data_IF_730857385906
#
_entry.id   IF_730857385906
#
_cell.length_a   1.000
_cell.length_b   1.000
_cell.length_c   1.000
_cell.angle_alpha   90.00
_cell.angle_beta   90.00
_cell.angle_gamma   90.00
#
_symmetry.space_group_name_H-M   'P 1'
#
loop_
_entity.id
_entity.type
_entity.pdbx_description
1 polymer ?
#
# COMPACT_ATOMS: atom_id res chain seq x y z
N UNK A 1 -4.19 29.23 57.18
CA UNK A 1 -3.61 28.30 56.05
C UNK A 1 -4.79 28.34 54.90
N UNK A 2 -4.32 29.22 53.94
CA UNK A 2 -5.19 29.67 52.71
C UNK A 2 -5.03 28.12 51.83
N UNK A 3 -6.38 27.17 51.16
CA UNK A 3 -6.37 26.40 50.78
C UNK A 3 -6.57 26.70 48.92
N UNK A 4 -5.90 26.62 48.24
CA UNK A 4 -5.34 27.13 46.59
C UNK A 4 -6.28 26.33 46.16
N UNK A 5 -7.47 26.45 45.91
CA UNK A 5 -8.09 25.49 44.66
C UNK A 5 -7.74 25.36 43.06
N UNK A 6 -6.97 24.42 43.22
CA UNK A 6 -6.57 24.38 41.37
C UNK A 6 -7.89 24.06 40.55
N UNK A 7 -8.50 24.78 39.84
CA UNK A 7 -9.21 24.63 39.06
C UNK A 7 -8.40 23.96 37.70
N UNK A 8 -8.70 22.63 37.18
CA UNK A 8 -8.58 21.89 36.25
C UNK A 8 -9.45 22.27 35.11
N UNK A 9 -9.12 23.23 34.13
CA UNK A 9 -10.18 23.47 33.41
C UNK A 9 -9.61 22.44 32.04
N UNK A 10 -10.56 21.24 32.51
CA UNK A 10 -11.21 20.27 31.57
C UNK A 10 -11.61 21.26 29.96
N UNK A 11 -10.11 20.85 29.32
CA UNK A 11 -10.30 21.57 28.05
C UNK A 11 -10.97 20.49 26.88
N UNK A 12 -12.82 20.69 27.15
CA UNK A 12 -13.65 19.68 26.52
C UNK A 12 -13.51 20.39 24.99
N UNK A 13 -12.65 19.41 24.37
CA UNK A 13 -13.18 19.78 22.40
C UNK A 13 -14.25 19.51 22.31
N UNK A 14 -15.03 20.63 21.65
CA UNK A 14 -16.35 20.81 21.27
C UNK A 14 -16.70 19.67 20.36
N UNK A 15 -18.26 18.88 20.93
CA UNK A 15 -18.67 17.06 20.12
C UNK A 15 -19.01 17.74 18.55
N UNK A 16 -19.20 18.98 18.05
CA UNK A 16 -19.56 19.69 16.69
C UNK A 16 -18.52 19.26 15.85
N UNK A 17 -17.19 19.78 16.40
CA UNK A 17 -15.47 19.33 15.24
C UNK A 17 -15.44 17.76 15.27
N UNK A 18 -15.64 16.55 16.36
CA UNK A 18 -15.69 15.53 15.89
C UNK A 18 -16.61 14.83 14.46
N UNK A 19 -17.78 15.38 14.49
CA UNK A 19 -18.55 15.34 13.73
C UNK A 19 -18.29 15.69 11.96
N UNK A 20 -17.41 16.39 11.56
CA UNK A 20 -16.94 16.98 10.57
C UNK A 20 -14.98 16.23 10.27
N UNK A 21 -15.17 15.26 10.95
CA UNK A 21 -13.40 14.38 10.26
C UNK A 21 -13.58 13.24 9.70
N UNK A 22 -15.21 12.90 10.35
CA UNK A 22 -15.71 11.38 9.56
C UNK A 22 -15.77 11.54 8.02
N UNK A 23 -15.27 10.95 7.48
CA UNK A 23 -15.82 10.42 5.74
C UNK A 23 -17.01 9.43 6.17
N UNK A 24 -18.32 10.26 5.73
CA UNK A 24 -19.42 9.64 6.02
C UNK A 24 -19.70 9.07 4.61
N UNK A 25 -21.20 7.97 4.82
CA UNK A 25 -21.66 7.22 4.03
C UNK A 25 -21.69 7.98 2.18
N UNK A 26 -22.40 8.80 2.29
CA UNK A 26 -22.73 9.62 0.86
C UNK A 26 -21.18 9.72 0.39
N UNK A 27 -20.16 10.34 1.05
CA UNK A 27 -18.89 10.51 0.28
C UNK A 27 -18.44 9.82 -0.25
N UNK A 28 -18.59 8.29 0.50
CA UNK A 28 -17.67 6.78 0.38
C UNK A 28 -17.94 6.45 -0.52
N UNK A 29 -19.44 6.40 -0.77
CA UNK A 29 -20.20 5.96 -2.14
C UNK A 29 -20.03 6.96 -3.78
N UNK A 30 -19.68 7.96 -3.68
CA UNK A 30 -19.46 8.77 -4.63
C UNK A 30 -17.54 8.54 -4.73
N UNK A 31 -16.81 8.30 -3.58
CA UNK A 31 -15.42 7.89 -4.03
C UNK A 31 -15.80 5.96 -4.53
N UNK A 32 -16.40 5.39 -3.85
CA UNK A 32 -16.63 3.90 -4.39
C UNK A 32 -17.22 3.80 -6.14
N UNK A 33 -18.00 5.24 -6.63
CA UNK A 33 -18.30 5.36 -7.71
C UNK A 33 -17.72 5.83 -9.00
N UNK A 34 -16.14 6.50 -7.99
CA UNK A 34 -15.71 7.41 -8.87
C UNK A 34 -16.12 8.96 -9.71
N UNK A 35 -17.46 9.06 -8.95
CA UNK A 35 -17.99 10.19 -9.07
C UNK A 35 -17.58 11.56 -8.77
N UNK A 36 -16.59 12.26 -9.89
CA UNK A 36 -15.46 13.34 -9.25
C UNK A 36 -16.71 14.48 -9.15
N UNK A 37 -17.83 14.41 -10.32
CA UNK A 37 -18.88 15.53 -9.80
C UNK A 37 -19.33 15.78 -8.38
N UNK A 38 -20.26 14.79 -8.35
CA UNK A 38 -20.47 14.37 -7.03
C UNK A 38 -19.64 14.81 -5.92
N UNK A 39 -18.55 13.96 -5.78
CA UNK A 39 -17.28 14.11 -4.74
C UNK A 39 -16.78 15.38 -4.58
N UNK A 40 -16.46 16.37 -5.62
CA UNK A 40 -16.05 17.60 -5.53
C UNK A 40 -17.21 18.69 -4.93
N UNK A 41 -18.49 18.41 -5.37
CA UNK A 41 -19.49 19.76 -4.38
C UNK A 41 -19.42 19.23 -2.79
N UNK A 42 -19.43 17.86 -2.32
CA UNK A 42 -19.33 17.68 -1.45
C UNK A 42 -18.72 17.83 -0.24
N UNK A 43 -17.12 17.62 -1.17
CA UNK A 43 -15.68 17.71 -0.52
C UNK A 43 -15.80 19.55 -0.35
N UNK A 44 -16.21 20.65 -1.41
CA UNK A 44 -16.20 21.75 -1.05
C UNK A 44 -16.26 22.74 -0.09
N UNK A 45 -17.25 22.22 0.83
CA UNK A 45 -17.37 22.53 2.39
C UNK A 45 -17.08 22.26 3.45
N UNK A 46 -15.92 20.84 3.01
CA UNK A 46 -15.29 20.48 4.17
C UNK A 46 -13.46 20.63 4.52
N UNK A 47 -12.77 19.93 5.15
CA UNK A 47 -11.55 19.54 5.22
C UNK A 47 -10.75 18.57 4.67
N UNK A 48 -10.60 18.40 3.46
CA UNK A 48 -10.70 17.11 3.42
C UNK A 48 -9.03 15.99 3.52
N UNK A 49 -8.10 16.74 4.30
CA UNK A 49 -7.10 16.82 4.51
C UNK A 49 -7.36 15.88 6.01
N UNK A 50 -9.01 16.24 6.93
CA UNK A 50 -9.01 16.18 7.95
C UNK A 50 -9.88 14.65 8.35
N UNK A 51 -10.68 14.86 7.29
CA UNK A 51 -11.36 13.46 6.86
C UNK A 51 -10.64 12.40 6.74
N UNK A 52 -10.89 11.04 7.89
CA UNK A 52 -10.98 10.12 7.97
C UNK A 52 -12.12 8.69 8.40
N UNK A 53 -11.24 7.58 7.81
CA UNK A 53 -12.16 6.61 8.63
C UNK A 53 -11.51 6.01 9.78
N UNK A 54 -12.23 5.37 10.83
CA UNK A 54 -12.17 4.62 12.06
C UNK A 54 -10.95 4.22 11.57
N UNK A 55 -10.25 3.69 10.94
CA UNK A 55 -8.89 2.71 10.70
C UNK A 55 -7.68 3.94 10.50
N UNK A 56 -8.07 5.37 10.62
CA UNK A 56 -7.23 6.44 9.65
C UNK A 56 -6.70 6.65 8.42
N UNK A 57 -7.85 5.88 7.73
CA UNK A 57 -7.67 5.94 6.25
C UNK A 57 -7.89 7.15 5.69
N UNK A 58 -7.40 8.12 4.80
CA UNK A 58 -7.43 9.38 4.36
C UNK A 58 -8.57 8.98 3.17
N UNK A 59 -8.87 10.08 2.70
CA UNK A 59 -9.89 9.93 1.70
C UNK A 59 -9.02 9.38 0.14
N UNK A 60 -7.73 9.95 0.34
CA UNK A 60 -7.09 9.14 -0.65
C UNK A 60 -6.56 7.62 -0.71
N UNK A 61 -6.29 7.19 0.64
CA UNK A 61 -6.54 6.03 0.63
C UNK A 61 -7.51 5.08 0.79
N UNK A 62 -8.80 5.35 1.14
CA UNK A 62 -10.38 5.08 0.41
C UNK A 62 -10.00 5.19 -1.06
N UNK A 63 -9.99 6.16 -1.86
CA UNK A 63 -9.97 6.33 -3.41
C UNK A 63 -9.22 5.41 -3.81
N UNK A 64 -8.04 5.28 -3.37
CA UNK A 64 -6.72 4.01 -4.09
C UNK A 64 -7.31 2.36 -3.45
N UNK A 65 -8.12 2.52 -2.63
CA UNK A 65 -8.00 1.26 -2.16
C UNK A 65 -9.80 0.73 -3.12
N UNK A 66 -10.27 1.29 -3.78
CA UNK A 66 -11.51 1.33 -4.65
C UNK A 66 -11.10 1.05 -6.13
N UNK A 67 -10.15 1.65 -6.31
CA UNK A 67 -9.24 1.93 -7.37
C UNK A 67 -10.14 3.26 -8.44
N UNK A 68 -10.17 4.16 -7.70
CA UNK A 68 -11.00 5.28 -8.12
C UNK A 68 -10.41 6.52 -8.78
N UNK A 69 -9.66 5.97 -9.84
CA UNK A 69 -8.70 6.78 -10.39
C UNK A 69 -9.05 8.23 -10.84
N UNK A 70 -9.81 8.72 -11.24
CA UNK A 70 -10.61 10.05 -11.27
C UNK A 70 -10.39 11.05 -9.72
N UNK A 71 -10.58 10.61 -8.56
CA UNK A 71 -10.90 11.10 -7.37
C UNK A 71 -9.75 11.22 -6.94
N UNK A 72 -8.91 9.78 -7.33
CA UNK A 72 -7.20 9.60 -7.39
C UNK A 72 -5.94 10.95 -7.33
N UNK A 73 -6.67 10.95 -8.87
CA UNK A 73 -5.83 12.28 -9.31
C UNK A 73 -6.20 13.54 -8.99
N UNK A 74 -7.46 13.62 -8.58
CA UNK A 74 -7.79 14.79 -8.20
C UNK A 74 -7.53 15.04 -6.66
N UNK A 75 -7.67 14.62 -5.92
CA UNK A 75 -6.87 14.63 -4.53
C UNK A 75 -5.31 14.58 -4.82
N UNK A 76 -4.68 13.73 -5.56
CA UNK A 76 -3.45 14.22 -5.40
C UNK A 76 -2.80 14.88 -5.94
N UNK A 77 -3.69 15.84 -6.65
CA UNK A 77 -3.17 17.06 -7.54
C UNK A 77 -3.55 18.30 -6.74
N UNK A 78 -4.69 18.26 -6.15
CA UNK A 78 -5.13 19.68 -4.81
C UNK A 78 -4.55 19.50 -3.50
N UNK A 79 -4.36 17.93 -3.09
CA UNK A 79 -3.64 18.24 -1.75
C UNK A 79 -3.07 17.09 -1.53
N UNK A 80 -1.65 17.45 -1.94
CA UNK A 80 -0.56 16.61 -1.84
C UNK A 80 -0.32 16.16 -0.60
N UNK A 81 -0.13 17.11 0.45
CA UNK A 81 -0.16 16.85 2.04
C UNK A 81 -0.79 15.24 2.36
N UNK A 82 -2.21 14.76 1.06
CA UNK A 82 -2.35 13.74 1.51
C UNK A 82 -1.56 12.52 1.00
N UNK A 83 -1.00 12.51 0.68
CA UNK A 83 0.09 11.17 -0.27
C UNK A 83 0.84 10.65 0.34
N UNK A 84 1.66 11.64 1.26
CA UNK A 84 2.29 11.08 2.33
C UNK A 84 2.13 10.64 3.72
N UNK A 85 0.72 10.64 4.39
CA UNK A 85 -0.03 10.43 5.49
C UNK A 85 0.18 8.56 5.43
N UNK A 86 0.09 8.03 6.87
CA UNK A 86 0.17 6.65 6.91
C UNK A 86 -1.53 6.59 8.04
N UNK A 87 -2.05 5.57 7.75
CA UNK A 87 -3.03 5.42 8.13
C UNK A 87 -2.92 5.02 10.16
N UNK A 88 -3.73 4.43 10.21
CA UNK A 88 -3.26 3.51 11.85
C UNK A 88 -2.55 2.36 11.99
N UNK A 89 -2.65 1.62 10.96
CA UNK A 89 -1.28 0.37 10.34
C UNK A 89 -0.23 0.94 9.75
N UNK A 90 0.05 2.08 9.85
CA UNK A 90 1.12 2.79 9.24
C UNK A 90 1.13 2.41 7.84
N UNK A 91 -0.07 2.03 7.16
CA UNK A 91 0.47 2.11 5.54
C UNK A 91 -0.20 3.15 5.11
N UNK A 92 0.89 3.24 3.67
CA UNK A 92 0.66 4.38 3.33
C UNK A 92 -0.20 4.04 1.99
N UNK A 93 -0.62 5.11 0.95
CA UNK A 93 -1.57 4.65 -0.25
C UNK A 93 -0.85 3.53 -1.14
N UNK A 94 0.29 3.52 -1.48
CA UNK A 94 1.03 2.17 -2.16
C UNK A 94 0.77 1.05 -1.41
N UNK A 95 0.67 0.93 -0.21
CA UNK A 95 0.58 -0.32 0.56
C UNK A 95 -0.98 -0.85 0.10
N UNK A 96 -1.64 0.01 0.16
CA UNK A 96 -3.12 -0.25 -0.02
C UNK A 96 -3.53 -0.68 -1.40
N UNK A 97 -3.11 0.21 -2.23
CA UNK A 97 -2.75 0.01 -3.88
C UNK A 97 -1.93 -1.15 -4.61
N UNK A 98 -1.26 -2.06 -3.44
CA UNK A 98 -0.25 -2.87 -3.32
C UNK A 98 -1.36 -4.35 -3.53
N UNK A 99 -2.18 -4.51 -2.24
CA UNK A 99 -3.35 -4.84 -1.63
C UNK A 99 -4.69 -5.07 -2.78
N UNK A 100 -4.73 -4.41 -3.63
CA UNK A 100 -5.66 -4.20 -4.71
C UNK A 100 -6.00 -5.00 -5.68
N UNK A 101 -4.45 -5.89 -6.04
CA UNK A 101 -4.55 -7.10 -6.49
C UNK A 101 -6.00 -8.04 -6.98
N UNK A 102 -5.98 -9.50 -7.57
CA UNK A 102 -7.37 -9.98 -7.58
C UNK A 102 -8.26 -10.02 -6.84
N UNK A 103 -7.98 -9.40 -5.51
CA UNK A 103 -8.96 -9.71 -4.22
C UNK A 103 -10.12 -8.21 -4.28
N UNK A 104 -9.75 -7.33 -4.94
CA UNK A 104 -10.55 -6.17 -4.90
C UNK A 104 -11.98 -6.77 -4.59
N UNK A 105 -12.38 -5.20 -3.56
CA UNK A 105 -14.19 -5.56 -3.65
C UNK A 105 -15.11 -5.71 -4.19
N UNK A 106 -14.24 -5.03 -5.76
CA UNK A 106 -15.23 -4.88 -6.87
C UNK A 106 -15.59 -6.38 -7.07
N UNK A 107 -14.63 -7.30 -7.76
CA UNK A 107 -15.40 -8.23 -7.60
C UNK A 107 -16.04 -9.43 -6.62
N UNK A 108 -16.20 -8.67 -5.40
CA UNK A 108 -17.03 -9.71 -4.47
C UNK A 108 -18.79 -9.08 -5.09
N UNK A 109 -18.89 -7.86 -5.32
CA UNK A 109 -19.86 -7.08 -5.79
C UNK A 109 -20.71 -7.06 -7.37
N UNK A 110 -20.08 -8.36 -7.86
CA UNK A 110 -20.07 -8.20 -9.38
C UNK A 110 -20.54 -7.02 -10.36
N UNK A 111 -19.98 -5.82 -10.44
CA UNK A 111 -19.65 -4.90 -10.49
C UNK A 111 -18.59 -4.67 -11.69
N UNK A 112 -19.44 -5.24 -13.13
CA UNK A 112 -18.49 -4.87 -14.69
C UNK A 112 -17.60 -4.41 -15.22
N UNK A 113 -17.65 -2.96 -14.28
CA UNK A 113 -16.49 -1.78 -14.91
C UNK A 113 -15.05 -1.95 -14.45
N UNK A 114 -14.76 -2.67 -13.12
CA UNK A 114 -13.61 -3.00 -13.24
C UNK A 114 -12.66 -4.08 -13.62
N UNK A 115 -13.68 -4.76 -14.39
CA UNK A 115 -12.66 -5.94 -15.01
C UNK A 115 -12.16 -5.84 -15.91
N UNK A 116 -12.15 -4.67 -16.82
CA UNK A 116 -11.81 -4.16 -17.78
C UNK A 116 -10.38 -3.59 -17.46
N UNK A 117 -9.97 -3.76 -16.19
CA UNK A 117 -8.57 -3.17 -15.43
C UNK A 117 -7.92 -4.21 -14.98
N UNK A 118 -7.68 -5.43 -15.45
CA UNK A 118 -7.36 -6.86 -14.84
C UNK A 118 -5.79 -7.03 -15.93
N UNK A 119 -4.56 -6.29 -14.65
CA UNK A 119 -3.16 -6.27 -15.27
C UNK A 119 -2.81 -5.18 -15.47
N UNK A 120 -2.93 -4.12 -15.32
CA UNK A 120 -1.94 -2.95 -15.60
C UNK A 120 -2.27 -2.03 -13.98
N UNK A 121 -1.51 -1.58 -13.41
CA UNK A 121 -1.28 -0.82 -12.35
C UNK A 121 -2.01 0.80 -12.99
N UNK A 122 -2.66 1.00 -12.54
CA UNK A 122 -3.22 2.53 -13.15
C UNK A 122 -2.65 3.32 -13.09
N UNK A 123 -2.43 4.14 -14.34
CA UNK A 123 -1.52 5.44 -14.88
C UNK A 123 -1.29 6.59 -13.55
N UNK A 124 -2.49 6.74 -12.59
CA UNK A 124 -2.58 7.40 -10.82
C UNK A 124 -1.24 6.54 -10.34
N UNK A 125 -1.51 5.39 -10.33
CA UNK A 125 -0.51 5.03 -9.06
C UNK A 125 1.05 4.88 -9.90
N UNK A 126 1.00 5.02 -10.68
CA UNK A 126 2.37 4.85 -11.56
C UNK A 126 3.03 6.32 -11.52
N UNK A 127 1.77 7.02 -11.66
CA UNK A 127 2.67 8.99 -11.10
C UNK A 127 2.83 9.17 -9.82
N UNK A 128 2.03 8.22 -8.86
CA UNK A 128 2.10 8.53 -7.87
C UNK A 128 3.61 8.41 -7.19
N UNK A 129 3.58 7.09 -7.54
CA UNK A 129 4.91 6.47 -7.50
C UNK A 129 6.10 7.41 -7.77
N UNK A 130 6.19 7.63 -9.15
CA UNK A 130 7.29 8.35 -9.97
C UNK A 130 7.44 9.74 -9.20
N UNK A 131 6.32 10.34 -8.98
CA UNK A 131 6.35 11.75 -7.79
C UNK A 131 6.95 11.37 -6.53
N UNK A 132 6.60 10.27 -6.04
CA UNK A 132 6.91 10.07 -4.24
C UNK A 132 7.96 8.72 -4.12
N UNK A 133 9.13 9.07 -4.83
CA UNK A 133 9.60 7.58 -4.82
C UNK A 133 9.70 7.13 -3.14
N UNK A 134 10.07 7.78 -2.31
CA UNK A 134 10.41 7.38 -0.87
C UNK A 134 9.32 6.93 -0.23
N UNK A 135 7.90 6.58 -1.18
CA UNK A 135 7.14 5.75 -0.44
C UNK A 135 6.94 4.20 -0.55
N UNK A 136 8.21 3.99 -1.68
CA UNK A 136 8.58 2.31 -1.93
C UNK A 136 9.25 2.25 -0.89
N UNK A 137 9.95 2.41 0.16
CA UNK A 137 10.77 1.92 0.99
C UNK A 137 10.21 2.45 2.11
N UNK A 138 8.59 3.13 2.22
CA UNK A 138 7.94 3.51 4.01
C UNK A 138 7.21 1.60 4.71
N UNK A 139 7.28 1.71 5.72
CA UNK A 139 6.93 0.18 6.33
C UNK A 139 5.44 0.46 7.04
N UNK A 140 4.44 -0.64 7.32
CA UNK A 140 3.85 -0.58 8.39
C UNK A 140 3.85 -1.20 9.34
N UNK A 141 2.94 -1.14 9.96
CA UNK A 141 3.33 -1.93 11.32
C UNK A 141 3.60 -3.51 11.80
N UNK A 142 3.58 -4.03 10.21
CA UNK A 142 4.49 -5.59 10.14
C UNK A 142 5.52 -5.13 9.90
N UNK A 143 6.31 -3.94 9.34
CA UNK A 143 7.71 -3.30 8.57
C UNK A 143 7.16 -4.12 7.25
N UNK A 144 6.49 -4.38 6.37
CA UNK A 144 5.99 -4.63 5.51
C UNK A 144 6.35 -3.24 4.60
N UNK A 145 6.97 -3.20 3.48
CA UNK A 145 7.09 -2.11 2.52
C UNK A 145 5.75 -2.72 1.26
N UNK A 146 5.24 -1.48 0.67
CA UNK A 146 4.31 -2.05 -0.60
C UNK A 146 4.74 -2.95 -1.51
N UNK A 147 6.18 -3.65 -1.81
CA UNK A 147 6.63 -4.56 -2.25
C UNK A 147 6.12 -6.00 -1.30
N UNK A 148 6.14 -5.81 -0.49
CA UNK A 148 5.70 -7.23 0.05
C UNK A 148 4.64 -7.46 0.21
N UNK A 149 3.49 -6.57 0.52
CA UNK A 149 1.96 -6.84 0.29
C UNK A 149 1.57 -6.72 -1.20
N UNK A 150 2.48 -6.33 -2.36
CA UNK A 150 2.31 -6.75 -3.18
C UNK A 150 2.49 -8.13 -3.98
N UNK A 151 3.33 -8.56 -3.36
CA UNK A 151 4.00 -10.34 -3.43
C UNK A 151 3.00 -11.47 -2.73
N UNK A 152 2.57 -10.79 -1.52
CA UNK A 152 1.20 -11.73 -0.78
C UNK A 152 -0.31 -11.13 -1.34
N UNK A 153 -0.59 -10.13 -2.15
CA UNK A 153 -1.93 -10.10 -2.35
C UNK A 153 -1.83 -10.73 -4.20
N UNK A 154 -0.66 -11.28 -4.22
CA UNK A 154 -0.35 -11.96 -5.85
C UNK A 154 -0.45 -10.32 -6.83
N UNK A 155 -0.03 -9.48 -6.33
CA UNK A 155 -0.60 -8.11 -7.36
C UNK A 155 1.01 -7.78 -8.27
N UNK A 156 1.17 -8.60 -9.11
CA UNK A 156 2.40 -8.72 -10.39
C UNK A 156 2.60 -7.16 -10.62
N UNK A 157 1.23 -6.63 -11.36
CA UNK A 157 1.58 -4.85 -11.63
C UNK A 157 2.05 -3.87 -10.98
N UNK A 158 1.88 -4.11 -9.70
CA UNK A 158 1.99 -3.49 -8.69
C UNK A 158 3.65 -3.80 -8.26
N UNK A 159 3.68 -4.84 -8.05
CA UNK A 159 5.43 -5.51 -7.99
C UNK A 159 5.72 -5.10 -8.82
N UNK A 160 6.02 -5.24 -10.14
CA UNK A 160 7.08 -4.98 -11.80
C UNK A 160 7.23 -3.14 -11.51
N UNK A 161 6.09 -2.18 -10.98
CA UNK A 161 6.30 -1.09 -11.07
C UNK A 161 7.08 -0.52 -9.81
N UNK A 162 6.86 -1.32 -8.65
CA UNK A 162 7.52 -0.97 -7.37
C UNK A 162 9.01 -1.70 -7.66
N UNK A 163 9.61 -2.53 -8.17
CA UNK A 163 11.24 -3.09 -8.26
C UNK A 163 11.50 -2.95 -9.49
N UNK A 164 10.78 -2.03 -10.57
CA UNK A 164 11.50 -1.33 -11.90
C UNK A 164 12.06 0.50 -11.20
N UNK A 165 11.39 0.76 -10.05
CA UNK A 165 12.04 1.87 -9.45
C UNK A 165 12.91 1.72 -8.48
N UNK A 166 12.98 1.07 -7.71
CA UNK A 166 13.72 0.65 -6.67
C UNK A 166 13.62 -0.91 -6.80
N UNK A 167 15.25 -1.60 -7.12
CA UNK A 167 15.21 -2.90 -6.99
C UNK A 167 15.68 -3.25 -5.40
N UNK A 168 16.21 -2.75 -4.87
CA UNK A 168 16.91 -2.86 -3.68
C UNK A 168 15.41 -3.23 -2.42
N UNK A 169 13.94 -2.63 -2.64
CA UNK A 169 13.46 -3.11 -1.67
C UNK A 169 12.86 -4.23 -1.61
N UNK A 170 13.31 -5.27 -2.93
CA UNK A 170 13.08 -6.59 -2.72
C UNK A 170 13.51 -7.17 -1.91
N UNK A 171 14.62 -7.05 -1.12
CA UNK A 171 15.26 -7.29 -0.23
C UNK A 171 14.79 -6.58 1.13
N UNK A 172 14.25 -5.70 1.77
CA UNK A 172 14.16 -5.45 2.76
C UNK A 172 13.24 -6.26 3.57
N UNK A 173 13.65 -6.50 4.64
CA UNK A 173 12.86 -7.35 5.70
C UNK A 173 11.84 -6.90 6.60
N UNK A 174 10.75 -7.50 6.75
CA UNK A 174 9.99 -6.65 7.43
C UNK A 174 9.89 -7.62 9.01
N UNK A 175 9.08 -7.48 9.87
CA UNK A 175 9.23 -7.89 11.37
C UNK A 175 9.54 -8.97 11.47
N UNK A 176 9.01 -9.70 10.56
CA UNK A 176 9.42 -11.77 10.81
C UNK A 176 10.78 -11.63 9.81
N UNK A 177 11.28 -11.07 9.64
CA UNK A 177 12.74 -11.46 8.85
C UNK A 177 12.44 -11.90 7.48
N UNK A 178 11.61 -11.52 6.89
CA UNK A 178 11.18 -12.51 5.04
C UNK A 178 11.21 -10.76 4.51
N UNK A 179 11.81 -11.37 3.42
CA UNK A 179 11.86 -10.04 2.56
C UNK A 179 10.92 -10.72 1.38
N UNK A 180 10.26 -9.35 0.80
CA UNK A 180 9.47 -9.64 -0.60
C UNK A 180 10.18 -11.19 -1.19
N UNK A 181 11.69 -10.94 -1.63
CA UNK A 181 12.13 -12.00 -2.42
C UNK A 181 12.19 -13.41 -2.00
N UNK A 182 11.71 -12.87 -0.38
CA UNK A 182 12.03 -14.28 0.22
C UNK A 182 10.12 -14.75 -0.10
N UNK A 183 9.22 -14.13 0.70
CA UNK A 183 7.92 -14.42 0.17
C UNK A 183 7.64 -15.01 -1.02
N UNK A 184 7.98 -14.16 -2.00
CA UNK A 184 7.84 -15.14 -3.19
C UNK A 184 8.14 -16.25 -4.04
N UNK A 185 9.74 -16.27 -3.51
CA UNK A 185 9.86 -17.87 -3.30
C UNK A 185 9.10 -19.03 -1.97
N UNK A 186 8.76 -18.33 -1.08
CA UNK A 186 7.91 -19.53 -0.43
C UNK A 186 6.72 -19.29 -0.82
N UNK A 187 6.08 -18.79 -1.83
CA UNK A 187 4.82 -18.55 -2.20
C UNK A 187 4.98 -19.43 -3.63
N UNK A 188 6.32 -19.92 -3.91
CA UNK A 188 6.35 -21.29 -4.61
C UNK A 188 6.39 -20.66 -6.18
N UNK A 189 6.41 -19.66 -6.09
CA UNK A 189 6.48 -18.77 -7.93
C UNK A 189 4.81 -19.04 -8.36
N UNK A 190 3.92 -19.73 -7.44
CA UNK A 190 2.40 -19.90 -8.11
C UNK A 190 2.11 -19.39 -9.28
N UNK A 191 2.16 -18.07 -9.40
CA UNK A 191 1.60 -17.00 -10.26
C UNK A 191 2.85 -16.15 -10.85
N UNK A 192 4.46 -16.46 -11.12
CA UNK A 192 5.12 -15.88 -11.69
C UNK A 192 5.88 -14.63 -11.13
N UNK A 193 5.40 -14.20 -9.90
CA UNK A 193 5.91 -12.63 -9.44
C UNK A 193 7.55 -12.77 -9.28
N UNK A 194 7.73 -14.16 -8.99
CA UNK A 194 9.18 -13.99 -8.81
C UNK A 194 10.04 -14.26 -10.10
N UNK A 195 9.40 -14.34 -11.02
CA UNK A 195 10.17 -14.42 -12.42
C UNK A 195 10.47 -13.00 -12.81
N UNK A 196 9.35 -12.14 -12.73
CA UNK A 196 9.29 -10.81 -12.94
C UNK A 196 10.44 -10.02 -12.18
N UNK A 197 10.22 -10.39 -10.55
CA UNK A 197 11.55 -9.42 -9.90
C UNK A 197 12.87 -10.03 -10.31
N UNK A 198 13.09 -11.15 -10.29
CA UNK A 198 14.24 -11.30 -10.88
C UNK A 198 14.65 -10.99 -12.33
N UNK A 199 13.86 -10.65 -13.46
CA UNK A 199 13.77 -10.51 -14.76
C UNK A 199 14.00 -8.55 -14.33
N UNK A 200 13.47 -8.21 -13.66
CA UNK A 200 13.55 -6.45 -13.50
C UNK A 200 14.92 -6.23 -13.12
N UNK A 201 15.61 -6.88 -12.59
CA UNK A 201 17.02 -6.88 -11.86
C UNK A 201 17.13 -7.12 -10.32
N UNK A 202 16.13 -7.69 -9.54
CA UNK A 202 15.97 -8.45 -8.22
C UNK A 202 16.95 -9.92 -8.76
N UNK A 203 18.30 -9.43 -8.07
CA UNK A 203 19.50 -11.19 -7.90
C UNK A 203 19.72 -11.16 -6.73
N UNK A 204 20.35 -12.39 -6.30
CA UNK A 204 20.44 -12.63 -5.09
C UNK A 204 21.71 -12.57 -4.72
N UNK A 205 22.47 -11.07 -4.43
CA UNK A 205 23.05 -10.76 -3.81
C UNK A 205 23.70 -11.16 -2.18
N UNK A 206 24.75 -11.61 -2.76
CA UNK A 206 25.59 -11.96 -1.16
C UNK A 206 26.06 -10.52 -0.66
N UNK A 207 26.53 -9.09 -0.86
CA UNK A 207 26.28 -8.30 -0.82
C UNK A 207 25.65 -7.05 -1.61
N UNK A 208 25.34 -5.52 -0.47
CA UNK A 208 24.95 -4.37 -0.91
C UNK A 208 25.94 -4.22 -2.44
N UNK A 209 26.02 -3.56 -3.10
CA UNK A 209 26.58 -2.81 -4.50
C UNK A 209 27.80 -1.97 -3.14
N UNK A 210 27.35 -1.28 -2.34
CA UNK A 210 28.56 -1.24 -1.50
C UNK A 210 29.17 -1.97 -0.53
N UNK A 211 29.25 -3.12 -0.30
CA UNK A 211 29.85 -4.10 0.29
C UNK A 211 29.70 -4.43 1.45
N UNK A 212 28.35 -3.53 1.55
CA UNK A 212 27.67 -4.06 3.57
C UNK A 212 27.31 -5.25 3.16
N UNK A 213 26.95 -5.83 4.28
CA UNK A 213 26.72 -7.06 4.19
C UNK A 213 25.48 -6.94 4.16
N UNK A 214 23.65 -7.64 3.84
CA UNK A 214 23.04 -7.48 3.61
C UNK A 214 22.14 -7.68 4.80
N UNK A 215 21.09 -6.93 5.28
CA UNK A 215 20.44 -7.15 6.63
C UNK A 215 19.90 -8.12 7.12
N UNK A 216 20.42 -8.61 7.87
CA UNK A 216 19.86 -9.89 8.47
C UNK A 216 18.72 -10.53 8.51
N UNK A 217 18.27 -11.38 8.00
CA UNK A 217 16.78 -11.86 7.51
C UNK A 217 17.33 -13.46 6.97
N UNK A 218 15.67 -13.76 6.48
CA UNK A 218 15.49 -15.56 6.43
C UNK A 218 15.93 -15.54 4.87
N UNK A 219 17.00 -16.02 4.18
CA UNK A 219 17.42 -16.01 3.03
C UNK A 219 16.60 -16.94 2.32
N UNK A 220 16.37 -16.16 1.13
CA UNK A 220 15.09 -16.81 -0.32
C UNK A 220 15.90 -17.93 -0.78
N UNK A 221 17.35 -18.07 -0.60
CA UNK A 221 17.94 -19.35 -0.85
C UNK A 221 17.92 -20.74 -0.64
N UNK A 222 17.98 -20.80 0.92
CA UNK A 222 17.51 -21.87 1.75
C UNK A 222 15.97 -21.97 1.87
N UNK A 223 15.09 -21.23 1.32
CA UNK A 223 14.09 -21.65 0.70
C UNK A 223 13.66 -22.47 -0.15
N UNK A 224 14.00 -22.13 -1.10
CA UNK A 224 14.23 -22.72 -2.55
C UNK A 224 15.01 -23.73 -2.86
N UNK A 225 15.73 -24.38 -1.85
CA UNK A 225 16.05 -25.56 -1.39
C UNK A 225 15.40 -26.16 -0.81
N UNK A 226 14.64 -25.76 0.41
CA UNK A 226 13.67 -26.52 1.56
C UNK A 226 12.53 -26.83 0.41
N UNK A 227 11.48 -26.19 -0.61
CA UNK A 227 10.89 -26.24 -1.35
C UNK A 227 11.17 -27.59 -2.10
N UNK A 228 12.51 -27.53 -3.37
CA UNK A 228 12.77 -28.40 -3.96
C UNK A 228 13.37 -29.43 -3.25
N UNK A 229 13.49 -29.83 -2.13
CA UNK A 229 13.35 -31.51 -0.94
C UNK A 229 11.57 -31.81 -0.58
N UNK A 230 10.72 -31.10 -0.45
CA UNK A 230 9.48 -31.28 -0.95
C UNK A 230 8.36 -32.14 -2.04
N UNK A 231 9.79 -31.81 -3.12
CA UNK A 231 8.91 -32.61 -4.56
C UNK A 231 8.51 -31.40 -5.38
N UNK A 232 8.64 -29.91 -5.06
CA UNK A 232 7.96 -29.05 -6.27
C UNK A 232 9.17 -29.10 -7.01
N UNK A 233 9.30 -29.73 -8.20
CA UNK A 233 9.98 -29.94 -9.48
C UNK A 233 10.20 -28.79 -9.80
N UNK A 234 9.30 -27.50 -9.82
CA UNK A 234 9.56 -26.52 -11.39
C UNK A 234 10.79 -25.32 -10.99
N UNK A 235 11.56 -24.96 -9.69
CA UNK A 235 11.89 -23.81 -9.25
C UNK A 235 13.14 -23.81 -10.23
N UNK A 236 14.36 -24.65 -10.69
CA UNK A 236 15.68 -24.86 -11.01
C UNK A 236 15.54 -25.21 -12.94
N UNK A 237 15.05 -24.51 -13.65
CA UNK A 237 15.48 -24.73 -14.78
C UNK A 237 15.29 -23.67 -15.81
N UNK A 238 16.39 -22.72 -15.31
CA UNK A 238 16.18 -21.41 -16.67
C UNK A 238 17.88 -20.95 -16.11
#
# INVERSE_FOLDING_TARGET
MSSVAINIVENTIPRDDMANTKIDSELHECVRQDNTAAFKSRVQQRLPEKLVTPCGNTLLHVAVSYGSDNITSYLAGTFPSLITIQNSQKDTILHLAAREGKTSHAAREGKASHAAREGKASDTIKSLVESNPSLIRKTNTKGNTPLHDAVIADNKEVAKLLVSRDPEVAYYNNNNGKSPLYLAVENGNKYGILDDLLNLGASFPIKSENGDALPEGKSPVHVAIKQRNRGDHNFITH
#
